data_IF_458531271677
#
_entry.id   IF_458531271677
#
_cell.length_a   1.000
_cell.length_b   1.000
_cell.length_c   1.000
_cell.angle_alpha   90.00
_cell.angle_beta   90.00
_cell.angle_gamma   90.00
#
_symmetry.space_group_name_H-M   'P 1'
#
loop_
_entity.id
_entity.type
_entity.pdbx_description
1 polymer ?
#
# COMPACT_ATOMS: atom_id res chain seq x y z
N UNK A 1 4.86 -22.80 -35.52
CA UNK A 1 5.30 -21.60 -35.10
C UNK A 1 4.35 -20.11 -35.18
N UNK A 2 4.44 -19.87 -34.18
CA UNK A 2 3.24 -17.92 -33.96
C UNK A 2 3.99 -17.22 -34.80
N UNK A 3 2.95 -16.56 -35.25
CA UNK A 3 3.62 -15.22 -35.84
C UNK A 3 4.61 -14.01 -35.07
N UNK A 4 3.67 -14.23 -34.42
CA UNK A 4 4.66 -12.81 -33.47
C UNK A 4 6.24 -13.66 -32.80
N UNK A 5 6.28 -14.93 -33.37
CA UNK A 5 8.06 -15.86 -32.82
C UNK A 5 8.70 -15.47 -34.26
N UNK A 6 7.82 -15.42 -35.04
CA UNK A 6 8.22 -15.55 -36.61
C UNK A 6 9.24 -13.81 -36.43
N UNK A 7 8.45 -12.86 -36.24
CA UNK A 7 8.46 -11.46 -36.23
C UNK A 7 9.85 -11.26 -35.04
N UNK A 8 9.58 -11.80 -33.79
CA UNK A 8 10.79 -11.78 -32.68
C UNK A 8 11.67 -11.97 -33.45
N UNK A 9 11.91 -13.56 -34.10
CA UNK A 9 13.06 -13.71 -35.23
C UNK A 9 13.61 -13.18 -36.02
N UNK A 10 13.04 -12.09 -36.78
CA UNK A 10 13.70 -11.64 -37.80
C UNK A 10 14.32 -10.30 -37.39
N UNK A 11 14.59 -10.08 -35.83
CA UNK A 11 15.33 -8.93 -35.44
C UNK A 11 17.16 -9.37 -35.11
N UNK A 12 17.74 -8.82 -36.17
CA UNK A 12 18.75 -8.68 -36.44
C UNK A 12 20.06 -8.93 -35.00
N UNK A 13 19.23 -7.53 -34.31
CA UNK A 13 19.76 -7.50 -32.51
C UNK A 13 19.61 -8.66 -31.49
N UNK A 14 18.71 -8.86 -31.88
CA UNK A 14 18.22 -10.38 -31.04
C UNK A 14 19.10 -11.30 -31.60
N UNK A 15 18.99 -11.81 -32.53
CA UNK A 15 20.02 -12.63 -32.58
C UNK A 15 22.10 -12.78 -32.87
N UNK A 16 22.18 -11.66 -32.32
CA UNK A 16 23.64 -10.33 -32.35
C UNK A 16 23.50 -10.95 -30.86
N UNK A 17 23.01 -11.23 -29.75
CA UNK A 17 23.53 -11.14 -28.57
C UNK A 17 25.36 -11.31 -27.81
N UNK A 18 25.53 -10.89 -27.03
CA UNK A 18 27.10 -10.49 -26.62
C UNK A 18 27.62 -11.49 -26.13
N UNK A 19 27.20 -12.74 -26.10
CA UNK A 19 27.63 -14.08 -25.81
C UNK A 19 27.06 -15.39 -26.87
N UNK A 20 27.49 -16.61 -27.21
CA UNK A 20 26.47 -17.37 -27.54
C UNK A 20 25.68 -17.77 -26.93
N UNK A 21 23.95 -18.01 -27.78
CA UNK A 21 22.92 -18.34 -26.71
C UNK A 21 22.50 -18.99 -27.60
N UNK A 22 20.93 -20.05 -27.30
CA UNK A 22 20.23 -20.59 -27.72
C UNK A 22 19.31 -20.08 -27.12
N UNK A 23 17.85 -19.63 -28.11
CA UNK A 23 16.92 -19.11 -27.86
C UNK A 23 16.21 -20.61 -27.93
N UNK A 24 14.87 -19.93 -26.43
CA UNK A 24 13.63 -20.63 -26.35
C UNK A 24 12.11 -20.48 -26.18
N UNK A 25 11.25 -20.17 -27.25
CA UNK A 25 10.32 -20.06 -27.24
C UNK A 25 9.39 -20.40 -25.96
N UNK A 26 8.42 -20.11 -24.98
CA UNK A 26 7.53 -20.53 -24.33
C UNK A 26 6.07 -20.17 -24.81
N UNK A 27 5.24 -20.73 -25.36
CA UNK A 27 3.69 -20.08 -25.37
C UNK A 27 3.03 -20.72 -24.20
N UNK A 28 2.59 -19.67 -23.16
CA UNK A 28 1.71 -20.15 -22.37
C UNK A 28 0.56 -19.60 -22.66
N UNK A 29 -0.69 -20.16 -22.46
CA UNK A 29 -2.18 -20.26 -22.42
C UNK A 29 -2.54 -20.97 -20.67
N UNK A 30 -2.88 -19.36 -19.78
CA UNK A 30 -3.57 -20.15 -18.86
C UNK A 30 -4.60 -21.42 -18.72
N UNK A 31 -3.88 -22.36 -17.93
CA UNK A 31 -5.10 -23.19 -18.13
C UNK A 31 -6.25 -23.17 -16.92
N UNK A 32 -6.26 -22.21 -16.06
CA UNK A 32 -7.34 -21.31 -15.15
C UNK A 32 -7.84 -20.40 -14.96
N UNK A 33 -7.62 -19.59 -16.61
CA UNK A 33 -8.43 -17.78 -16.73
C UNK A 33 -8.28 -18.22 -17.97
N UNK A 34 -9.45 -18.70 -18.77
CA UNK A 34 -9.46 -18.55 -20.81
C UNK A 34 -8.78 -17.27 -21.58
N UNK A 35 -8.23 -16.43 -20.88
CA UNK A 35 -7.94 -15.28 -21.46
C UNK A 35 -6.29 -14.61 -21.78
N UNK A 36 -5.48 -15.56 -21.04
CA UNK A 36 -4.15 -15.14 -20.71
C UNK A 36 -3.33 -15.86 -21.79
N UNK A 37 -3.01 -15.23 -22.85
CA UNK A 37 -1.96 -15.24 -23.83
C UNK A 37 -0.87 -15.08 -23.61
N UNK A 38 0.17 -15.70 -23.33
CA UNK A 38 1.40 -14.94 -23.56
C UNK A 38 2.65 -15.90 -24.61
N UNK A 39 3.66 -15.15 -25.13
CA UNK A 39 3.97 -15.85 -25.93
C UNK A 39 5.68 -15.07 -24.93
N UNK A 40 6.75 -15.60 -24.69
CA UNK A 40 7.93 -15.73 -24.13
C UNK A 40 9.36 -16.35 -24.93
N UNK A 41 10.30 -15.12 -25.54
CA UNK A 41 11.22 -15.40 -26.34
C UNK A 41 12.73 -15.57 -25.18
N UNK A 42 13.25 -16.36 -24.60
CA UNK A 42 14.23 -16.60 -24.00
C UNK A 42 15.51 -16.72 -24.65
N UNK A 43 16.83 -15.95 -24.47
CA UNK A 43 18.02 -16.17 -24.65
C UNK A 43 19.13 -16.99 -23.60
N UNK A 44 19.59 -18.03 -23.93
CA UNK A 44 19.92 -18.78 -22.67
C UNK A 44 21.54 -19.14 -23.31
N UNK A 45 22.21 -18.76 -22.22
CA UNK A 45 23.74 -19.20 -22.54
C UNK A 45 24.08 -20.26 -22.28
N UNK A 46 25.26 -20.81 -22.39
CA UNK A 46 25.69 -22.13 -22.31
C UNK A 46 26.04 -22.70 -20.41
N UNK A 47 26.51 -21.73 -20.01
CA UNK A 47 26.24 -21.60 -18.76
C UNK A 47 25.49 -20.26 -18.35
N UNK A 48 25.07 -20.50 -16.68
CA UNK A 48 24.92 -19.13 -16.06
C UNK A 48 25.94 -18.41 -15.27
N UNK A 49 25.71 -17.18 -14.56
CA UNK A 49 26.84 -16.85 -13.96
C UNK A 49 27.37 -17.64 -12.82
N UNK A 50 26.81 -18.75 -12.13
CA UNK A 50 27.32 -18.71 -11.08
C UNK A 50 27.65 -20.96 -11.68
N UNK A 51 27.94 -20.87 -13.03
CA UNK A 51 28.31 -22.25 -13.32
C UNK A 51 27.68 -23.26 -13.88
N UNK A 52 26.15 -22.78 -13.94
CA UNK A 52 24.91 -24.43 -13.96
C UNK A 52 25.23 -24.10 -15.81
N UNK A 53 25.33 -25.45 -15.96
CA UNK A 53 25.29 -25.86 -17.67
C UNK A 53 23.78 -25.77 -17.95
N UNK A 54 23.38 -25.19 -18.95
CA UNK A 54 21.74 -24.71 -19.51
C UNK A 54 21.63 -25.48 -21.08
N UNK A 55 22.78 -25.39 -21.68
CA UNK A 55 22.91 -26.49 -23.08
C UNK A 55 22.99 -27.52 -23.01
N UNK A 56 22.41 -28.56 -23.63
CA UNK A 56 22.26 -29.50 -23.83
C UNK A 56 22.56 -30.94 -25.02
N UNK A 57 23.28 -31.21 -25.12
CA UNK A 57 23.93 -31.24 -26.60
C UNK A 57 23.93 -30.87 -27.65
N UNK A 58 23.86 -30.43 -28.85
CA UNK A 58 24.34 -30.14 -29.98
C UNK A 58 23.36 -28.93 -29.99
N UNK A 59 22.09 -29.07 -30.33
CA UNK A 59 20.99 -27.85 -30.18
C UNK A 59 19.95 -27.85 -29.01
N UNK A 60 20.10 -28.69 -27.81
CA UNK A 60 18.93 -28.73 -27.12
C UNK A 60 19.21 -27.47 -25.71
N UNK A 61 18.36 -26.96 -25.02
CA UNK A 61 18.47 -26.66 -23.56
C UNK A 61 17.98 -27.73 -22.45
N UNK A 62 18.34 -27.12 -21.68
CA UNK A 62 17.98 -28.48 -20.05
C UNK A 62 16.75 -28.00 -19.89
N UNK A 63 15.68 -28.78 -19.46
CA UNK A 63 14.45 -28.75 -19.24
C UNK A 63 14.62 -27.56 -17.93
N UNK A 64 15.12 -27.24 -16.92
CA UNK A 64 14.77 -26.86 -16.05
C UNK A 64 15.24 -25.52 -16.29
N UNK A 65 15.51 -25.17 -17.26
CA UNK A 65 16.96 -23.82 -17.56
C UNK A 65 15.69 -22.52 -17.20
N UNK A 66 14.44 -22.73 -17.11
CA UNK A 66 13.86 -21.44 -16.72
C UNK A 66 13.53 -21.43 -15.43
N UNK A 67 14.10 -22.50 -14.60
CA UNK A 67 13.44 -22.65 -12.89
C UNK A 67 15.03 -21.81 -12.43
N UNK A 68 16.47 -22.15 -13.05
CA UNK A 68 17.49 -21.53 -13.08
C UNK A 68 17.72 -20.10 -12.86
N UNK A 69 16.84 -18.86 -13.62
CA UNK A 69 16.75 -17.95 -14.15
C UNK A 69 18.11 -18.01 -14.42
N UNK A 70 18.39 -18.86 -15.92
CA UNK A 70 19.79 -19.08 -16.96
C UNK A 70 19.32 -17.99 -17.64
N UNK A 71 18.50 -17.33 -18.46
CA UNK A 71 18.51 -16.58 -19.38
C UNK A 71 19.06 -15.12 -19.45
N UNK A 72 19.64 -14.51 -20.25
CA UNK A 72 20.38 -13.33 -19.95
C UNK A 72 19.20 -12.24 -20.62
N UNK A 73 18.74 -12.75 -21.44
CA UNK A 73 17.42 -11.68 -22.14
C UNK A 73 15.96 -12.30 -22.07
N UNK A 74 14.81 -11.86 -21.83
CA UNK A 74 14.06 -12.48 -22.60
C UNK A 74 12.93 -11.18 -23.26
N UNK A 75 11.81 -11.52 -23.98
CA UNK A 75 10.69 -10.77 -24.76
C UNK A 75 9.77 -10.75 -24.41
N UNK A 76 8.93 -10.36 -23.52
CA UNK A 76 7.75 -10.80 -23.47
C UNK A 76 6.67 -10.59 -24.11
N UNK A 77 5.86 -11.27 -24.41
CA UNK A 77 4.77 -10.28 -26.09
C UNK A 77 3.17 -11.08 -24.85
N UNK A 78 2.34 -10.37 -24.75
CA UNK A 78 0.96 -10.53 -24.07
C UNK A 78 0.39 -10.08 -25.01
N UNK A 79 -1.28 -10.85 -25.17
CA UNK A 79 -1.80 -10.83 -25.90
C UNK A 79 -3.02 -10.35 -25.37
N UNK A 80 -3.93 -9.80 -25.36
CA UNK A 80 -5.09 -9.47 -24.40
C UNK A 80 -4.83 -9.37 -22.81
N UNK A 81 -3.76 -9.59 -22.54
CA UNK A 81 -3.78 -10.22 -21.37
C UNK A 81 -3.07 -9.23 -20.39
N UNK A 82 -3.76 -7.84 -19.48
CA UNK A 82 -2.76 -7.26 -18.85
C UNK A 82 -3.22 -6.87 -17.42
N UNK A 83 -2.26 -7.50 -16.32
CA UNK A 83 -2.39 -7.16 -15.02
C UNK A 83 -2.26 -5.59 -15.10
N UNK A 84 -3.06 -5.17 -13.76
CA UNK A 84 -2.67 -3.95 -13.12
C UNK A 84 -1.25 -3.44 -13.07
N UNK A 85 -0.55 -4.91 -12.39
CA UNK A 85 0.85 -4.16 -11.88
C UNK A 85 2.14 -4.83 -13.33
N UNK A 86 1.60 -4.66 -14.02
CA UNK A 86 2.43 -4.33 -15.19
C UNK A 86 2.34 -3.02 -15.37
N UNK A 87 1.30 -2.09 -15.32
CA UNK A 87 0.95 -1.06 -16.37
C UNK A 87 0.83 0.44 -14.88
N UNK A 88 0.52 0.40 -13.37
CA UNK A 88 -0.09 0.59 -12.28
C UNK A 88 1.21 0.28 -11.42
N UNK A 89 1.45 1.27 -10.56
CA UNK A 89 2.33 1.23 -9.41
C UNK A 89 1.42 1.22 -8.37
N UNK A 90 2.15 1.70 -7.56
CA UNK A 90 1.60 2.05 -5.95
C UNK A 90 0.73 3.49 -6.05
N UNK A 91 0.79 4.46 -7.12
CA UNK A 91 0.06 5.83 -7.65
C UNK A 91 -0.68 5.38 -8.41
N UNK A 92 -1.49 4.26 -8.92
CA UNK A 92 -2.12 3.85 -9.90
C UNK A 92 -2.34 4.57 -11.01
N UNK A 93 -1.30 5.48 -11.15
CA UNK A 93 -1.63 6.31 -12.31
C UNK A 93 0.06 5.39 -13.42
N UNK A 94 -0.21 5.32 -14.83
CA UNK A 94 0.06 4.56 -15.60
C UNK A 94 1.46 5.63 -16.05
N UNK A 95 2.82 5.71 -16.14
CA UNK A 95 3.06 6.48 -16.53
C UNK A 95 4.28 6.13 -17.71
N UNK A 96 4.02 7.05 -18.91
CA UNK A 96 4.21 7.28 -19.90
C UNK A 96 5.64 7.22 -20.03
N UNK A 97 6.66 6.54 -20.33
CA UNK A 97 8.23 6.46 -20.94
C UNK A 97 8.47 6.97 -21.57
N UNK A 98 7.70 6.70 -22.91
CA UNK A 98 8.76 7.16 -24.15
C UNK A 98 7.32 6.84 -25.35
N UNK A 99 7.95 6.55 -26.81
CA UNK A 99 7.22 5.98 -27.63
C UNK A 99 8.12 5.17 -28.52
N UNK A 100 8.10 3.92 -28.99
CA UNK A 100 9.28 2.97 -29.37
C UNK A 100 8.54 2.62 -31.21
N UNK A 101 9.01 2.59 -31.90
CA UNK A 101 8.48 2.00 -33.19
C UNK A 101 7.01 2.42 -33.59
N UNK A 102 6.33 3.83 -32.79
CA UNK A 102 5.30 4.38 -33.56
C UNK A 102 4.58 4.25 -32.43
N UNK A 103 4.70 3.41 -31.10
CA UNK A 103 3.96 3.04 -29.99
C UNK A 103 4.10 3.59 -28.70
N UNK A 104 3.23 3.88 -27.60
CA UNK A 104 3.83 4.42 -26.47
C UNK A 104 4.20 3.57 -25.62
N UNK A 105 5.08 3.59 -25.15
CA UNK A 105 5.65 3.09 -23.59
C UNK A 105 5.18 3.75 -22.44
N UNK A 106 4.42 2.23 -21.84
CA UNK A 106 4.85 2.90 -20.40
C UNK A 106 5.17 1.71 -19.63
N UNK A 107 5.79 2.23 -18.15
CA UNK A 107 6.77 1.40 -17.20
C UNK A 107 7.55 0.27 -18.07
N UNK A 108 8.04 0.72 -19.23
CA UNK A 108 8.86 0.10 -20.15
C UNK A 108 8.53 -1.02 -20.68
N UNK A 109 7.20 -1.26 -20.74
CA UNK A 109 6.43 -2.10 -21.95
C UNK A 109 5.65 -1.03 -22.80
N UNK A 110 6.02 -1.39 -24.32
CA UNK A 110 5.01 -1.04 -25.30
C UNK A 110 4.09 -1.48 -25.69
N UNK A 111 3.00 -0.48 -26.07
CA UNK A 111 1.50 -1.23 -25.75
C UNK A 111 0.75 -0.52 -27.63
N UNK A 112 1.01 -1.31 -27.64
CA UNK A 112 0.37 -1.88 -29.43
C UNK A 112 -1.53 -2.03 -29.27
N UNK A 113 -2.68 -1.30 -29.83
CA UNK A 113 -3.55 -1.13 -29.35
C UNK A 113 -4.72 -1.09 -30.72
N UNK A 114 -5.36 -1.72 -31.17
CA UNK A 114 -6.81 -1.12 -31.72
C UNK A 114 -6.83 0.04 -31.90
N UNK A 115 -6.53 0.81 -32.99
CA UNK A 115 -7.33 2.34 -32.80
C UNK A 115 -6.67 3.31 -31.51
N UNK A 116 -5.31 2.77 -30.87
CA UNK A 116 -4.97 3.51 -29.84
C UNK A 116 -5.55 3.90 -28.37
N UNK A 117 -6.63 2.79 -28.54
CA UNK A 117 -7.23 2.46 -27.45
C UNK A 117 -6.38 2.15 -26.08
N UNK A 118 -5.97 2.84 -24.61
CA UNK A 118 -5.48 1.98 -23.93
C UNK A 118 -6.20 1.53 -23.35
N UNK A 119 -5.38 0.33 -22.47
CA UNK A 119 -6.33 -0.55 -21.76
C UNK A 119 -6.75 -0.66 -20.26
N UNK A 120 -6.78 1.03 -19.79
CA UNK A 120 -7.11 1.12 -18.69
C UNK A 120 -7.66 2.61 -18.90
N UNK A 121 -8.39 3.18 -17.82
CA UNK A 121 -9.56 4.29 -18.19
C UNK A 121 -9.06 4.99 -16.40
N UNK A 122 -9.15 6.72 -16.56
CA UNK A 122 -9.27 6.94 -15.18
C UNK A 122 -10.54 6.37 -14.72
N UNK A 123 -9.78 6.85 -13.12
CA UNK A 123 -10.90 6.21 -12.34
C UNK A 123 -11.64 7.19 -12.02
N UNK A 124 -13.32 7.11 -11.78
CA UNK A 124 -14.33 8.19 -11.66
C UNK A 124 -14.17 8.35 -10.13
N UNK A 125 -14.99 9.87 -10.14
CA UNK A 125 -15.21 10.42 -8.74
C UNK A 125 -15.72 8.95 -7.84
N UNK A 126 -16.65 8.78 -8.30
CA UNK A 126 -17.88 7.36 -7.95
C UNK A 126 -16.68 6.75 -7.71
N UNK A 127 -15.82 5.95 -8.14
CA UNK A 127 -15.00 4.63 -7.96
C UNK A 127 -14.07 5.05 -6.80
N UNK A 128 -13.66 6.61 -6.66
CA UNK A 128 -12.71 6.98 -5.74
C UNK A 128 -13.46 7.15 -4.31
N UNK A 129 -14.74 7.67 -4.33
CA UNK A 129 -15.40 7.84 -2.91
C UNK A 129 -16.28 6.78 -2.44
N UNK A 130 -16.34 6.02 -3.40
CA UNK A 130 -16.79 4.14 -2.89
C UNK A 130 -15.90 3.63 -1.79
N UNK A 131 -14.55 3.55 -2.53
CA UNK A 131 -13.45 3.21 -1.21
C UNK A 131 -13.24 4.19 -0.73
N UNK A 132 -13.18 5.49 -0.27
CA UNK A 132 -13.34 6.19 1.11
C UNK A 132 -14.19 5.60 1.57
N UNK A 133 -15.77 5.23 0.98
CA UNK A 133 -17.06 5.04 1.95
C UNK A 133 -16.29 3.66 2.49
N UNK A 134 -16.22 3.15 1.54
CA UNK A 134 -15.72 1.57 2.09
C UNK A 134 -15.22 1.62 3.42
N UNK A 135 -13.74 2.27 3.02
CA UNK A 135 -13.32 2.22 4.21
C UNK A 135 -13.15 2.96 5.70
N UNK A 136 -14.52 3.63 5.79
CA UNK A 136 -14.83 4.36 6.74
C UNK A 136 -15.93 3.36 7.34
N UNK A 137 -16.99 3.06 6.61
CA UNK A 137 -17.91 1.92 6.54
C UNK A 137 -17.50 0.66 7.38
N UNK A 138 -16.04 0.41 6.84
CA UNK A 138 -14.58 -0.98 7.92
C UNK A 138 -14.24 0.02 9.07
N UNK A 139 -13.69 0.53 8.83
CA UNK A 139 -13.15 1.13 10.15
C UNK A 139 -14.26 1.43 11.59
N UNK A 140 -15.80 1.61 10.87
CA UNK A 140 -16.64 1.65 12.05
C UNK A 140 -17.28 0.22 12.27
N UNK A 141 -17.28 -0.59 11.16
CA UNK A 141 -17.65 -1.91 11.85
C UNK A 141 -16.43 -2.82 12.70
N UNK A 142 -15.14 -2.13 12.34
CA UNK A 142 -14.27 -2.99 13.11
C UNK A 142 -14.13 -2.34 14.58
N UNK A 143 -14.54 -1.02 14.45
CA UNK A 143 -14.38 -1.04 16.15
C UNK A 143 -15.96 -1.41 16.65
N UNK A 144 -17.12 -1.55 16.01
CA UNK A 144 -17.82 -2.17 16.82
C UNK A 144 -17.77 -3.26 17.25
N UNK A 145 -16.80 -4.33 16.65
CA UNK A 145 -16.40 -5.86 16.50
C UNK A 145 -15.04 -6.05 17.51
N UNK A 146 -14.50 -4.79 18.10
CA UNK A 146 -13.36 -4.35 19.03
C UNK A 146 -14.45 -4.00 19.98
N UNK A 147 -15.28 -2.88 20.63
CA UNK A 147 -16.74 -2.59 21.31
C UNK A 147 -17.20 -4.44 21.97
N UNK A 148 -17.85 -5.05 21.09
CA UNK A 148 -18.69 -6.25 21.26
C UNK A 148 -17.44 -7.38 21.88
N UNK A 149 -16.31 -7.14 21.50
CA UNK A 149 -15.24 -8.45 21.81
C UNK A 149 -14.50 -7.89 23.35
N UNK A 150 -14.68 -6.69 23.66
CA UNK A 150 -14.12 -6.20 25.06
C UNK A 150 -14.80 -6.18 26.52
N UNK A 151 -14.28 -7.65 26.64
CA UNK A 151 -15.27 -8.20 27.78
C UNK A 151 -14.25 -8.32 29.09
N UNK A 152 -15.06 -7.31 30.39
CA UNK A 152 -14.23 -7.75 31.59
C UNK A 152 -14.00 -9.20 31.16
N UNK A 153 -13.25 -9.82 32.51
CA UNK A 153 -12.60 -10.65 32.89
C UNK A 153 -13.60 -11.11 34.22
N UNK A 154 -14.00 -13.01 33.97
CA UNK A 154 -15.10 -13.38 35.28
C UNK A 154 -14.58 -13.21 36.63
N UNK A 155 -14.75 -12.41 37.30
CA UNK A 155 -14.48 -12.35 38.88
C UNK A 155 -14.52 -13.97 39.36
N UNK A 156 -15.34 -14.88 38.96
CA UNK A 156 -15.46 -16.31 39.69
C UNK A 156 -14.51 -17.10 38.87
N UNK A 157 -14.13 -16.74 38.27
CA UNK A 157 -13.03 -17.29 36.85
C UNK A 157 -11.61 -16.82 37.37
N UNK A 158 -11.18 -15.70 37.77
CA UNK A 158 -10.27 -15.20 38.39
C UNK A 158 -10.21 -15.86 40.07
N UNK A 159 -10.97 -15.90 41.36
CA UNK A 159 -11.36 -16.32 41.82
C UNK A 159 -10.54 -17.99 42.06
N UNK A 160 -11.11 -18.62 41.55
CA UNK A 160 -10.87 -20.11 41.07
C UNK A 160 -9.41 -19.97 40.59
N UNK A 161 -8.95 -19.62 40.13
CA UNK A 161 -7.61 -19.60 39.48
C UNK A 161 -6.54 -19.39 40.35
N UNK A 162 -6.86 -18.14 41.05
CA UNK A 162 -6.09 -17.76 42.08
C UNK A 162 -6.10 -18.64 43.16
N UNK A 163 -7.54 -19.51 43.83
CA UNK A 163 -7.54 -20.10 44.61
C UNK A 163 -6.65 -21.49 44.85
N UNK A 164 -6.37 -22.02 43.17
CA UNK A 164 -5.56 -23.04 42.83
C UNK A 164 -4.15 -22.55 42.76
N UNK A 165 -3.90 -21.58 42.36
CA UNK A 165 -2.44 -21.21 42.34
C UNK A 165 -1.43 -20.79 43.63
N UNK A 166 -2.71 -20.47 45.03
CA UNK A 166 -2.15 -19.84 46.04
C UNK A 166 -2.08 -21.19 46.94
N UNK A 167 -2.47 -22.35 46.38
CA UNK A 167 -2.18 -24.05 46.78
C UNK A 167 -0.49 -23.94 46.41
N UNK A 168 0.17 -23.48 45.50
CA UNK A 168 1.49 -24.08 44.78
C UNK A 168 2.10 -22.75 44.83
N UNK A 169 1.78 -21.38 44.89
CA UNK A 169 2.56 -20.43 44.44
C UNK A 169 1.40 -19.22 45.30
N UNK A 170 1.34 -19.06 46.70
CA UNK A 170 0.80 -18.02 46.81
C UNK A 170 0.63 -16.09 46.78
N UNK A 171 2.72 -16.41 46.20
CA UNK A 171 2.72 -15.11 46.14
C UNK A 171 2.22 -14.51 44.14
N UNK A 172 2.72 -15.50 43.35
CA UNK A 172 2.20 -15.80 42.23
C UNK A 172 0.39 -15.67 41.98
N UNK A 173 -0.34 -16.08 43.29
CA UNK A 173 -1.44 -16.02 43.08
C UNK A 173 -2.12 -14.67 42.86
N UNK A 174 -1.11 -13.42 44.56
CA UNK A 174 -1.58 -12.32 44.39
C UNK A 174 -0.97 -11.40 43.34
N UNK A 175 0.09 -11.61 42.75
CA UNK A 175 0.14 -10.88 41.25
C UNK A 175 -1.06 -11.67 40.29
N UNK A 176 -1.42 -12.62 40.24
CA UNK A 176 -2.38 -12.81 39.24
C UNK A 176 -3.85 -12.33 39.61
N UNK A 177 -3.95 -12.06 40.33
CA UNK A 177 -5.25 -11.26 40.61
C UNK A 177 -5.08 -10.07 40.65
N UNK A 178 -3.93 -9.30 41.17
CA UNK A 178 -3.54 -7.48 40.63
C UNK A 178 -3.49 -6.88 39.37
N UNK A 179 -2.89 -8.41 38.45
CA UNK A 179 -2.77 -8.15 37.48
C UNK A 179 -4.25 -8.38 36.06
N UNK A 180 -5.32 -9.19 37.20
CA UNK A 180 -7.15 -9.42 36.30
C UNK A 180 -7.42 -8.01 36.78
N UNK A 181 -6.99 -7.27 38.14
CA UNK A 181 -7.75 -6.21 38.63
C UNK A 181 -7.56 -4.90 37.72
N UNK A 182 -6.33 -5.06 37.34
CA UNK A 182 -5.89 -4.00 36.43
C UNK A 182 -6.34 -3.99 34.86
N UNK A 183 -5.98 -5.04 34.70
CA UNK A 183 -6.77 -5.37 33.28
C UNK A 183 -8.65 -5.24 33.10
N UNK A 184 -8.94 -5.47 34.17
CA UNK A 184 -10.65 -5.18 34.60
C UNK A 184 -10.68 -3.69 34.42
N UNK A 185 -9.70 -2.86 35.66
CA UNK A 185 -9.96 -1.45 35.37
C UNK A 185 -9.55 -0.47 34.11
N UNK A 186 -8.73 -1.40 32.99
CA UNK A 186 -8.07 -0.59 31.98
C UNK A 186 -9.29 -1.16 30.72
N UNK A 187 -10.20 -1.76 30.84
CA UNK A 187 -11.36 -2.39 30.08
C UNK A 187 -12.31 -1.30 30.60
N UNK A 188 -12.59 -1.12 31.77
CA UNK A 188 -13.59 -0.12 32.13
C UNK A 188 -12.95 1.39 31.51
N UNK A 189 -12.28 1.80 31.67
CA UNK A 189 -11.23 3.08 31.15
C UNK A 189 -11.76 3.02 29.52
N UNK A 190 -11.14 2.00 29.19
CA UNK A 190 -11.23 2.32 27.52
C UNK A 190 -13.10 1.90 27.02
N UNK A 191 -13.54 1.23 27.57
CA UNK A 191 -15.19 1.67 27.44
C UNK A 191 -15.92 2.83 27.88
N UNK A 192 -15.59 3.38 28.71
CA UNK A 192 -15.70 5.07 29.19
C UNK A 192 -15.47 5.72 27.80
N UNK A 193 -14.74 5.61 26.78
CA UNK A 193 -14.12 6.41 25.53
C UNK A 193 -15.03 5.93 24.20
N UNK A 194 -15.39 4.83 24.28
CA UNK A 194 -16.17 4.10 23.16
C UNK A 194 -17.07 4.77 22.36
N UNK A 195 -17.93 5.62 23.40
CA UNK A 195 -18.85 6.55 22.72
C UNK A 195 -18.19 7.28 21.98
N UNK A 196 -17.49 7.99 22.92
CA UNK A 196 -17.01 9.21 21.86
C UNK A 196 -16.34 8.65 20.24
N UNK A 197 -15.63 7.32 20.19
CA UNK A 197 -14.82 6.82 19.17
C UNK A 197 -15.90 6.54 18.67
N UNK A 198 -17.07 5.77 18.55
CA UNK A 198 -18.27 5.32 17.86
C UNK A 198 -18.75 6.44 17.04
N UNK A 199 -18.94 7.45 18.02
CA UNK A 199 -19.80 9.29 17.47
C UNK A 199 -19.06 9.52 16.18
N UNK A 200 -17.50 9.53 16.24
CA UNK A 200 -16.58 10.35 15.71
C UNK A 200 -16.38 9.33 14.39
N UNK A 201 -16.48 8.24 14.25
CA UNK A 201 -16.43 7.11 13.42
C UNK A 201 -17.76 7.15 12.39
N UNK A 202 -19.12 7.17 13.27
CA UNK A 202 -20.40 7.60 12.01
C UNK A 202 -20.11 8.40 11.98
N UNK A 203 -19.74 10.22 12.63
CA UNK A 203 -19.67 11.38 12.04
C UNK A 203 -19.01 11.17 10.65
N UNK A 204 -17.74 10.84 10.51
CA UNK A 204 -17.23 10.21 9.43
C UNK A 204 -17.59 9.82 7.86
N UNK A 205 -18.63 8.59 8.35
CA UNK A 205 -19.55 7.97 7.28
C UNK A 205 -20.62 8.81 7.03
N UNK A 206 -20.98 9.84 7.74
CA UNK A 206 -22.13 10.95 7.35
C UNK A 206 -21.61 11.67 6.78
N UNK A 207 -20.67 12.54 6.74
CA UNK A 207 -20.02 13.32 6.25
C UNK A 207 -19.50 13.01 4.77
N UNK A 208 -19.03 12.10 5.09
CA UNK A 208 -18.86 10.49 3.90
C UNK A 208 -19.95 10.59 2.16
N UNK A 209 -21.05 10.40 3.48
CA UNK A 209 -22.35 10.04 2.39
C UNK A 209 -23.01 11.44 2.08
N UNK A 210 -23.00 12.76 2.63
CA UNK A 210 -23.46 14.20 2.62
C UNK A 210 -22.49 14.24 1.11
N UNK A 211 -21.19 14.37 1.61
CA UNK A 211 -20.64 14.63 0.47
C UNK A 211 -20.57 13.70 -0.92
N UNK A 212 -20.77 12.83 -0.91
CA UNK A 212 -21.17 11.84 -2.21
C UNK A 212 -22.67 12.00 -2.58
N UNK A 213 -23.60 12.40 -1.86
CA UNK A 213 -24.36 12.78 -2.37
C UNK A 213 -24.67 14.56 -3.10
N UNK A 214 -23.47 15.46 -2.81
CA UNK A 214 -23.68 16.61 -3.53
C UNK A 214 -23.37 16.30 -4.94
N UNK A 215 -23.15 15.21 -5.50
CA UNK A 215 -22.82 15.33 -6.84
C UNK A 215 -23.56 14.23 -7.55
N UNK A 216 -24.21 15.06 -8.54
CA UNK A 216 -24.79 14.07 -9.80
C UNK A 216 -23.95 12.84 -10.49
N UNK A 217 -25.47 11.73 -10.67
CA UNK A 217 -24.54 10.78 -11.25
C UNK A 217 -23.35 11.01 -12.88
N UNK A 218 -24.12 12.26 -13.35
CA UNK A 218 -22.98 12.59 -14.55
C UNK A 218 -21.79 13.02 -13.67
N UNK A 219 -21.04 13.69 -12.62
CA UNK A 219 -20.20 14.08 -11.67
C UNK A 219 -19.45 13.12 -11.46
N UNK A 220 -20.65 12.14 -10.62
CA UNK A 220 -20.25 10.34 -9.81
C UNK A 220 -19.38 9.41 -11.23
N UNK A 221 -19.74 9.77 -12.18
CA UNK A 221 -18.90 9.59 -13.55
C UNK A 221 -17.92 9.92 -14.36
N UNK A 222 -17.13 11.48 -14.34
CA UNK A 222 -16.10 11.88 -14.39
C UNK A 222 -14.89 11.51 -13.94
N UNK A 223 -13.82 11.26 -14.41
CA UNK A 223 -12.80 11.52 -13.71
C UNK A 223 -12.13 11.86 -12.40
N UNK A 224 -11.88 11.53 -11.71
CA UNK A 224 -11.69 11.83 -10.12
C UNK A 224 -10.14 13.01 -10.20
N UNK A 225 -10.27 14.09 -9.90
CA UNK A 225 -8.93 14.82 -9.78
C UNK A 225 -8.91 15.44 -8.49
N UNK A 226 -7.50 15.70 -8.40
CA UNK A 226 -7.17 16.36 -6.54
C UNK A 226 -7.38 17.53 -7.08
N UNK A 227 -7.94 18.27 -6.08
CA UNK A 227 -8.52 19.76 -6.33
C UNK A 227 -6.99 20.40 -5.91
N UNK A 228 -6.44 20.38 -4.84
CA UNK A 228 -5.36 20.94 -4.21
C UNK A 228 -3.75 20.78 -4.89
N UNK A 229 -3.45 21.29 -6.15
CA UNK A 229 -2.78 21.21 -7.17
C UNK A 229 -1.59 21.79 -6.61
N UNK A 230 -1.32 22.75 -5.33
CA UNK A 230 -0.42 23.75 -5.42
C UNK A 230 -0.03 23.32 -3.97
N UNK A 231 -1.03 22.34 -3.13
CA UNK A 231 -0.46 21.91 -1.52
C UNK A 231 -0.95 23.21 -0.85
N UNK A 232 -1.27 24.11 -1.21
CA UNK A 232 -2.08 25.14 -0.13
C UNK A 232 -2.50 24.91 0.86
N UNK A 233 -3.91 23.72 0.27
CA UNK A 233 -4.69 23.35 1.75
C UNK A 233 -4.35 21.99 2.21
N UNK A 234 -3.29 21.57 2.32
CA UNK A 234 -2.63 20.22 2.79
C UNK A 234 -1.63 20.79 4.09
N UNK A 235 -0.61 22.20 3.45
CA UNK A 235 0.33 22.62 3.95
C UNK A 235 -0.57 23.72 5.63
N UNK A 236 -2.12 23.97 4.98
CA UNK A 236 -3.05 24.72 5.99
C UNK A 236 -3.36 23.44 6.75
N UNK A 237 -3.65 22.23 6.64
CA UNK A 237 -4.36 21.31 6.97
C UNK A 237 -3.10 20.91 8.07
N UNK A 238 -1.67 20.58 7.62
CA UNK A 238 -0.66 20.30 8.36
C UNK A 238 -0.31 21.57 9.80
N UNK A 239 -0.35 22.49 9.58
CA UNK A 239 -0.79 23.54 10.57
C UNK A 239 -1.33 23.79 11.06
N UNK A 240 -2.41 23.11 11.13
CA UNK A 240 -3.90 23.00 12.01
C UNK A 240 -3.66 21.66 12.85
N UNK A 241 -2.53 20.67 12.56
CA UNK A 241 -2.39 19.35 12.88
C UNK A 241 -1.65 19.57 13.95
N UNK A 242 -0.36 20.61 13.59
CA UNK A 242 0.78 20.77 14.58
C UNK A 242 0.14 21.94 15.75
N UNK A 243 -1.31 22.49 15.58
CA UNK A 243 -1.63 23.28 16.56
C UNK A 243 -2.19 22.49 17.37
N UNK A 244 -2.88 21.79 16.71
CA UNK A 244 -3.54 20.61 18.00
C UNK A 244 -2.69 19.42 18.75
N UNK A 245 -1.33 19.72 18.07
CA UNK A 245 -0.64 18.98 19.46
C UNK A 245 0.14 19.26 20.52
N UNK A 246 -0.12 20.94 20.73
CA UNK A 246 0.32 21.87 21.20
C UNK A 246 -0.95 21.94 22.54
N UNK A 247 -0.94 21.83 24.00
CA UNK A 247 -1.50 22.27 24.92
C UNK A 247 -2.69 23.06 24.94
N UNK A 248 -3.29 22.97 25.10
CA UNK A 248 -4.29 24.14 25.01
C UNK A 248 -4.26 25.36 26.05
N UNK A 249 -4.03 26.46 25.84
CA UNK A 249 -3.79 27.64 26.94
C UNK A 249 -4.40 27.31 28.31
N UNK A 250 -5.45 26.71 28.28
CA UNK A 250 -6.05 26.23 29.70
C UNK A 250 -5.58 25.09 30.23
N UNK A 251 -5.28 24.27 29.36
CA UNK A 251 -4.60 22.70 29.97
C UNK A 251 -3.08 22.97 30.36
N UNK A 252 -2.06 23.85 29.60
CA UNK A 252 -0.77 24.28 29.79
C UNK A 252 -0.56 25.11 30.91
N UNK A 253 -1.87 25.96 31.44
CA UNK A 253 -1.85 26.88 32.24
C UNK A 253 -1.99 25.87 33.55
N UNK A 254 -2.82 24.90 34.04
CA UNK A 254 -3.46 24.26 34.90
C UNK A 254 -2.20 22.48 35.01
N UNK A 255 -1.83 22.34 34.01
CA UNK A 255 -0.18 21.56 34.32
C UNK A 255 0.62 22.31 34.73
N UNK A 256 0.41 23.71 34.54
CA UNK A 256 2.25 24.80 35.30
C UNK A 256 1.49 24.65 36.23
N UNK A 257 0.53 24.82 37.03
CA UNK A 257 0.03 25.19 38.68
C UNK A 257 0.16 23.61 39.50
N UNK A 258 -0.19 22.80 38.66
CA UNK A 258 -0.14 21.64 39.08
C UNK A 258 1.74 21.10 39.29
N UNK A 259 2.40 21.51 38.69
CA UNK A 259 3.80 21.63 38.65
C UNK A 259 4.63 22.54 39.44
N UNK A 260 3.95 23.19 39.58
CA UNK A 260 4.13 24.58 41.11
C UNK A 260 4.22 23.76 42.46
N UNK A 261 3.14 23.43 42.44
CA UNK A 261 2.21 23.14 43.54
C UNK A 261 3.37 21.41 43.51
N UNK A 262 3.59 20.84 42.89
CA UNK A 262 4.25 19.37 43.33
C UNK A 262 5.73 19.98 43.49
N UNK A 263 6.46 20.80 42.95
CA UNK A 263 7.94 21.34 43.33
C UNK A 263 7.92 22.28 44.94
N UNK A 264 6.78 22.98 45.08
CA UNK A 264 6.40 23.09 46.29
C UNK A 264 6.64 22.14 47.34
N UNK A 265 5.90 20.85 47.54
CA UNK A 265 5.69 19.72 47.77
C UNK A 265 7.05 19.46 48.21
N UNK A 266 7.90 18.96 47.09
CA UNK A 266 9.07 18.42 46.96
C UNK A 266 10.14 19.08 47.73
N UNK A 267 10.06 20.61 47.87
CA UNK A 267 10.33 21.72 48.30
C UNK A 267 10.93 21.45 50.60
N UNK A 268 9.10 21.08 50.58
CA UNK A 268 9.13 20.82 51.64
C UNK A 268 8.97 19.59 51.94
N UNK A 269 9.35 18.94 51.69
CA UNK A 269 9.56 16.92 52.15
C UNK A 269 11.28 17.38 52.04
N UNK A 270 11.98 18.06 51.07
CA UNK A 270 13.77 17.72 51.48
C UNK A 270 13.72 19.14 53.10
N UNK A 271 12.97 19.61 53.40
CA UNK A 271 13.15 21.01 54.70
C UNK A 271 12.24 20.10 55.57
N UNK A 272 11.85 18.93 55.80
CA UNK A 272 11.02 18.44 56.93
C UNK A 272 12.64 17.48 57.15
N UNK A 273 12.73 17.81 59.08
CA UNK A 273 13.21 16.97 59.85
C UNK A 273 12.14 15.55 60.29
N UNK A 274 10.97 15.47 59.51
CA UNK A 274 9.93 14.17 60.29
C UNK A 274 9.79 13.45 58.71
N UNK A 275 10.69 11.83 59.19
CA UNK A 275 10.81 11.45 57.78
C UNK A 275 9.31 10.78 57.12
N UNK A 276 8.50 10.73 58.19
CA UNK A 276 7.52 10.30 57.96
C UNK A 276 6.22 10.94 57.04
N UNK A 277 6.54 12.83 57.62
CA UNK A 277 5.80 13.40 56.79
C UNK A 277 6.97 13.52 54.95
N UNK A 278 8.08 13.74 55.43
CA UNK A 278 8.66 13.97 54.01
C UNK A 278 8.26 12.85 52.57
N UNK A 279 7.76 11.64 53.20
CA UNK A 279 7.15 10.74 52.71
C UNK A 279 6.00 10.76 52.12
N UNK A 280 5.17 11.48 53.17
CA UNK A 280 3.57 11.79 52.95
C UNK A 280 3.83 13.22 51.58
N UNK A 281 4.64 13.99 51.56
CA UNK A 281 4.55 15.12 50.64
C UNK A 281 5.20 14.49 49.48
N UNK A 282 6.30 13.96 48.95
CA UNK A 282 6.60 13.45 48.03
C UNK A 282 5.59 12.45 47.51
N UNK A 283 4.64 11.35 47.99
CA UNK A 283 3.63 10.86 47.76
C UNK A 283 2.58 11.71 47.01
N UNK A 284 2.09 12.92 47.89
CA UNK A 284 1.55 13.86 47.28
C UNK A 284 2.15 14.85 45.77
N UNK A 285 3.32 14.65 45.49
CA UNK A 285 4.06 15.22 44.72
C UNK A 285 4.23 14.52 43.84
N UNK A 286 3.78 12.98 43.77
CA UNK A 286 3.44 11.91 42.59
C UNK A 286 2.19 11.96 42.17
N UNK A 287 1.56 12.42 43.07
CA UNK A 287 -0.32 12.08 42.74
C UNK A 287 0.27 12.91 41.64
N UNK A 288 0.34 14.46 41.90
CA UNK A 288 0.12 15.56 41.33
C UNK A 288 0.64 15.14 39.21
N UNK A 289 2.05 14.70 39.83
CA UNK A 289 2.43 14.62 38.48
C UNK A 289 2.07 13.59 37.59
N UNK A 290 1.42 12.69 38.29
CA UNK A 290 0.38 11.60 37.45
C UNK A 290 -0.89 12.40 36.83
N UNK A 291 -1.36 13.13 37.51
CA UNK A 291 -2.47 14.06 36.95
C UNK A 291 -2.13 14.95 36.13
N UNK A 292 -1.01 15.59 35.82
CA UNK A 292 -0.56 16.34 34.93
C UNK A 292 -0.09 15.52 33.68
N UNK A 293 0.27 14.51 34.28
CA UNK A 293 0.32 13.43 33.13
C UNK A 293 -0.93 12.95 32.18
N UNK A 294 -1.81 12.95 33.07
CA UNK A 294 -3.36 12.40 32.95
C UNK A 294 -3.98 13.83 31.31
N UNK A 295 -4.09 14.74 32.21
CA UNK A 295 -3.81 15.88 31.19
C UNK A 295 -3.97 16.42 30.07
N UNK A 296 -2.30 15.75 30.02
CA UNK A 296 -1.31 15.52 28.61
C UNK A 296 -1.95 14.85 27.49
N UNK A 297 -2.06 13.22 28.34
CA UNK A 297 -2.76 12.10 27.60
C UNK A 297 -4.38 12.21 26.92
N UNK A 298 -5.00 12.52 27.88
CA UNK A 298 -6.41 13.39 27.42
C UNK A 298 -6.45 14.50 26.31
N UNK A 299 -5.55 15.32 26.47
CA UNK A 299 -5.23 16.19 25.36
C UNK A 299 -5.23 15.16 24.08
N UNK A 300 -3.83 14.75 24.22
CA UNK A 300 -3.26 14.44 22.85
C UNK A 300 -4.41 13.08 22.39
N UNK A 301 -5.50 12.65 22.54
CA UNK A 301 -6.43 11.48 22.85
C UNK A 301 -7.20 12.67 21.69
N UNK A 302 -8.08 13.74 21.98
CA UNK A 302 -8.70 14.36 22.01
C UNK A 302 -8.14 15.15 20.62
N UNK A 303 -6.94 15.43 20.72
CA UNK A 303 -6.19 15.95 19.08
C UNK A 303 -6.06 14.94 18.55
N UNK A 304 -5.71 13.85 18.66
CA UNK A 304 -5.64 12.55 17.54
C UNK A 304 -6.97 12.36 17.23
N UNK A 305 -8.23 12.21 17.75
CA UNK A 305 -9.57 12.72 16.94
C UNK A 305 -9.58 13.30 15.93
N UNK A 306 -9.31 14.61 16.22
CA UNK A 306 -9.31 15.67 15.17
C UNK A 306 -8.47 16.18 14.44
N UNK A 307 -7.05 15.49 14.39
CA UNK A 307 -6.15 15.15 13.05
C UNK A 307 -7.03 14.21 12.41
N UNK A 308 -7.30 13.04 12.79
CA UNK A 308 -8.71 12.13 12.01
C UNK A 308 -9.37 13.02 11.12
N UNK A 309 -10.34 13.55 12.03
CA UNK A 309 -10.85 14.59 11.00
C UNK A 309 -10.55 15.31 10.55
N UNK A 310 -9.46 16.27 10.54
CA UNK A 310 -9.04 16.90 9.24
C UNK A 310 -8.40 16.33 8.21
N UNK A 311 -7.74 15.35 8.40
CA UNK A 311 -7.25 14.37 7.55
C UNK A 311 -7.99 14.10 6.27
N UNK A 312 -9.30 13.49 7.14
CA UNK A 312 -10.65 12.74 6.84
C UNK A 312 -11.26 13.94 5.89
N UNK A 313 -11.52 15.29 6.32
CA UNK A 313 -12.19 16.04 5.38
C UNK A 313 -11.16 16.84 4.71
N UNK A 314 -10.05 16.99 4.15
CA UNK A 314 -9.00 17.15 3.48
C UNK A 314 -9.21 16.06 2.01
N UNK A 315 -8.51 15.24 2.49
CA UNK A 315 -9.06 13.61 1.94
C UNK A 315 -10.36 13.50 0.84
N UNK A 316 -11.48 14.12 1.45
CA UNK A 316 -12.87 13.85 0.90
C UNK A 316 -13.02 15.21 -0.21
N UNK A 317 -12.62 16.30 0.45
CA UNK A 317 -13.13 17.55 -0.19
C UNK A 317 -12.26 17.98 -1.38
N UNK A 318 -10.86 17.09 -1.50
CA UNK A 318 -10.38 17.25 -2.96
C UNK A 318 -10.43 16.46 -3.23
N UNK A 319 -11.50 15.62 -3.33
CA UNK A 319 -11.40 14.34 -4.56
C UNK A 319 -13.09 15.52 -5.30
N UNK A 320 -12.83 15.91 -6.54
CA UNK A 320 -13.33 16.86 -7.63
C UNK A 320 -13.80 16.16 -8.92
N UNK A 321 -14.81 16.52 -9.26
CA UNK A 321 -14.95 15.53 -10.93
C UNK A 321 -13.95 16.66 -11.54
N UNK A 322 -13.51 15.73 -12.78
CA UNK A 322 -12.33 16.47 -14.14
C UNK A 322 -12.45 15.84 -15.03
N UNK A 323 -11.39 16.30 -15.91
CA UNK A 323 -10.79 16.25 -17.05
C UNK A 323 -10.13 14.76 -17.10
N UNK A 324 -9.79 13.84 -18.11
CA UNK A 324 -9.15 12.69 -18.15
C UNK A 324 -7.74 12.59 -17.82
N UNK A 325 -7.23 14.06 -18.61
CA UNK A 325 -5.83 15.03 -18.41
C UNK A 325 -5.48 14.97 -17.11
N UNK A 326 -6.03 15.56 -16.20
CA UNK A 326 -5.89 15.59 -14.65
C UNK A 326 -5.90 14.47 -13.38
N UNK A 327 -6.67 13.34 -13.97
CA UNK A 327 -7.22 12.21 -13.19
C UNK A 327 -5.62 11.88 -12.50
N UNK A 328 -6.62 11.84 -11.00
CA UNK A 328 -5.36 11.17 -10.15
C UNK A 328 -4.98 10.18 -10.02
N UNK A 329 -5.99 8.97 -10.69
CA UNK A 329 -5.55 7.48 -10.64
C UNK A 329 -6.19 7.10 -12.12
N UNK A 330 -5.98 5.81 -12.19
CA UNK A 330 -6.73 4.71 -13.33
C UNK A 330 -6.77 3.58 -13.21
N UNK A 331 -7.89 2.70 -13.56
CA UNK A 331 -8.34 1.40 -13.60
C UNK A 331 -7.86 0.38 -14.71
N UNK A 332 -8.10 -0.82 -14.96
CA UNK A 332 -8.32 -1.94 -15.80
C UNK A 332 -9.30 -1.18 -16.11
N UNK A 333 -9.53 -1.06 -17.87
CA UNK A 333 -10.93 -0.81 -18.57
C UNK A 333 -11.96 -2.25 -18.27
N UNK A 334 -12.54 -2.39 -17.98
CA UNK A 334 -13.25 -3.97 -17.85
C UNK A 334 -14.09 -4.17 -19.32
N UNK A 335 -14.21 -3.24 -19.88
CA UNK A 335 -14.66 -3.88 -21.41
C UNK A 335 -13.44 -3.75 -22.31
N UNK A 336 -12.10 -4.02 -22.12
CA UNK A 336 -10.83 -3.86 -22.89
C UNK A 336 -9.81 -4.46 -22.45
N UNK A 337 -9.78 -5.50 -22.91
CA UNK A 337 -9.72 -6.32 -23.83
C UNK A 337 -11.23 -6.67 -24.01
N UNK A 338 -12.13 -6.76 -24.55
CA UNK A 338 -13.27 -7.59 -24.78
C UNK A 338 -12.78 -9.14 -24.45
N UNK A 339 -13.07 -9.57 -23.39
CA UNK A 339 -13.52 -10.82 -22.88
C UNK A 339 -14.53 -11.70 -23.69
N UNK A 340 -15.32 -11.34 -24.37
CA UNK A 340 -16.51 -11.73 -24.71
C UNK A 340 -15.39 -12.95 -26.82
N UNK A 341 -14.61 -12.13 -26.59
CA UNK A 341 -14.00 -12.40 -28.01
C UNK A 341 -12.44 -13.03 -28.13
N UNK A 342 -12.35 -14.01 -27.26
CA UNK A 342 -11.28 -14.45 -27.17
C UNK A 342 -10.06 -14.33 -28.25
N UNK A 343 -10.39 -14.77 -29.28
CA UNK A 343 -9.94 -14.94 -30.82
C UNK A 343 -9.62 -13.79 -31.24
N UNK A 344 -9.98 -12.68 -30.74
CA UNK A 344 -9.46 -11.46 -31.67
C UNK A 344 -8.46 -10.81 -30.74
N UNK A 345 -7.23 -10.31 -31.39
CA UNK A 345 -6.36 -9.92 -31.03
C UNK A 345 -6.53 -8.10 -30.72
N UNK A 346 -6.90 -7.63 -29.31
CA UNK A 346 -6.60 -6.14 -29.66
C UNK A 346 -5.89 -5.33 -29.00
N UNK A 347 -5.18 -5.80 -27.96
CA UNK A 347 -3.79 -5.25 -27.62
C UNK A 347 -3.27 -6.59 -27.40
N UNK A 348 -1.64 -5.65 -28.28
CA UNK A 348 0.11 -6.54 -27.41
C UNK A 348 0.44 -5.64 -26.58
N UNK A 349 0.94 -6.52 -25.66
CA UNK A 349 1.90 -5.60 -24.95
C UNK A 349 3.20 -6.76 -25.56
N UNK A 350 4.39 -5.48 -25.22
CA UNK A 350 5.58 -6.21 -25.48
C UNK A 350 6.62 -5.44 -24.16
N UNK A 351 7.56 -6.56 -23.39
CA UNK A 351 8.59 -5.76 -22.64
C UNK A 351 10.14 -6.60 -23.48
N UNK A 352 11.33 -6.29 -23.27
CA UNK A 352 12.14 -6.42 -23.56
C UNK A 352 13.01 -5.70 -21.84
N UNK A 353 13.75 -7.16 -21.61
CA UNK A 353 14.36 -6.98 -19.91
C UNK A 353 15.27 -8.40 -19.72
N UNK A 354 15.85 -8.17 -18.90
CA UNK A 354 16.88 -9.45 -17.83
C UNK A 354 15.35 -10.38 -17.40
N UNK A 355 15.88 -11.33 -16.93
CA UNK A 355 15.17 -12.29 -15.98
C UNK A 355 15.12 -11.92 -14.53
N UNK A 356 16.12 -11.14 -14.46
CA UNK A 356 16.75 -10.66 -12.82
C UNK A 356 17.30 -9.21 -12.64
N UNK A 357 16.01 -8.17 -12.47
CA UNK A 357 16.82 -7.24 -11.84
C UNK A 357 17.32 -6.67 -10.62
N UNK A 358 17.23 -7.81 -9.72
CA UNK A 358 17.92 -8.05 -8.56
C UNK A 358 19.10 -7.75 -8.46
N UNK A 359 19.75 -6.41 -8.28
CA UNK A 359 20.95 -6.34 -7.23
C UNK A 359 22.30 -7.30 -7.40
N UNK A 360 22.62 -7.83 -8.66
CA UNK A 360 23.89 -8.82 -8.72
C UNK A 360 24.72 -7.31 -9.12
N UNK A 361 25.55 -6.71 -8.77
CA UNK A 361 26.41 -5.97 -8.64
C UNK A 361 26.79 -5.49 -10.11
N UNK A 362 26.81 -4.28 -10.32
CA UNK A 362 27.13 -4.06 -11.92
C UNK A 362 28.43 -3.94 -12.74
N UNK A 363 28.12 -5.01 -13.05
CA UNK A 363 29.50 -5.86 -13.45
C UNK A 363 29.33 -5.28 -15.08
N UNK A 364 30.87 -5.18 -15.66
CA UNK A 364 30.42 -4.87 -16.88
C UNK A 364 29.62 -5.96 -18.11
N UNK A 365 29.67 -6.92 -17.88
CA UNK A 365 28.53 -7.94 -18.84
C UNK A 365 27.25 -7.68 -18.17
N UNK A 366 27.02 -7.09 -16.80
CA UNK A 366 25.16 -6.54 -17.16
C UNK A 366 25.24 -5.56 -17.98
N UNK A 367 25.82 -4.28 -18.14
CA UNK A 367 25.66 -3.12 -18.63
C UNK A 367 25.99 -3.85 -20.21
N UNK A 368 26.64 -4.43 -20.85
CA UNK A 368 26.51 -5.12 -22.01
C UNK A 368 25.45 -5.89 -22.23
N UNK A 369 24.72 -6.35 -21.55
CA UNK A 369 23.65 -7.30 -21.90
C UNK A 369 22.14 -6.14 -21.73
N UNK A 370 22.12 -4.80 -20.94
CA UNK A 370 21.14 -4.12 -20.37
C UNK A 370 21.38 -2.89 -21.71
N UNK A 371 22.72 -2.76 -22.30
CA UNK A 371 23.08 -2.30 -23.93
C UNK A 371 22.15 -3.14 -24.95
N UNK A 372 22.35 -4.33 -25.15
CA UNK A 372 21.82 -5.61 -26.04
C UNK A 372 20.47 -4.98 -25.94
N UNK A 373 19.84 -5.76 -24.70
CA UNK A 373 18.68 -5.46 -24.87
C UNK A 373 17.64 -4.31 -24.99
N UNK A 374 18.56 -2.97 -25.26
CA UNK A 374 18.03 -1.94 -25.99
C UNK A 374 18.03 -1.86 -26.98
N UNK A 375 18.52 -2.32 -27.53
CA UNK A 375 18.63 -2.38 -29.18
C UNK A 375 18.04 -3.36 -29.48
N UNK A 376 17.67 -4.29 -29.04
CA UNK A 376 16.63 -5.03 -29.51
C UNK A 376 15.57 -4.85 -29.51
N UNK A 377 14.73 -4.06 -28.17
CA UNK A 377 13.97 -3.13 -27.84
C UNK A 377 13.64 -2.23 -28.92
N UNK A 378 14.54 -1.63 -29.42
CA UNK A 378 14.57 -0.29 -30.74
C UNK A 378 14.64 -0.81 -31.55
N UNK A 379 14.97 -2.37 -32.28
CA UNK A 379 14.77 -2.88 -33.41
C UNK A 379 13.62 -3.56 -33.93
N UNK A 380 13.33 -4.50 -32.74
CA UNK A 380 11.93 -5.20 -32.56
C UNK A 380 10.73 -4.58 -34.34
N UNK A 381 10.60 -5.20 -35.08
CA UNK A 381 9.20 -4.86 -36.12
C UNK A 381 7.52 -4.67 -35.14
N UNK A 382 7.17 -3.63 -34.87
CA UNK A 382 6.64 -3.48 -33.64
C UNK A 382 5.17 -2.93 -34.59
N UNK A 383 5.50 -2.56 -36.05
CA UNK A 383 4.46 -2.62 -37.07
C UNK A 383 3.60 -3.94 -37.28
N UNK A 384 4.88 -4.70 -37.83
CA UNK A 384 3.94 -6.07 -38.39
C UNK A 384 3.61 -7.30 -37.03
N UNK A 385 3.74 -6.77 -35.89
CA UNK A 385 3.57 -7.50 -34.53
C UNK A 385 1.48 -6.65 -34.43
N UNK A 386 1.85 -5.23 -34.91
CA UNK A 386 0.48 -4.50 -34.96
C UNK A 386 -0.50 -5.33 -35.89
N UNK A 387 0.32 -5.54 -36.79
CA UNK A 387 -0.37 -6.23 -38.11
C UNK A 387 -1.11 -7.63 -37.63
N UNK A 388 -1.05 -7.98 -36.31
CA UNK A 388 -1.72 -9.06 -35.82
C UNK A 388 -2.56 -8.85 -35.16
N UNK A 389 -3.41 -7.48 -34.82
CA UNK A 389 -4.68 -7.25 -34.47
C UNK A 389 -5.54 -7.06 -35.24
N UNK A 390 -6.45 -7.84 -34.61
CA UNK A 390 -7.93 -8.17 -35.56
C UNK A 390 -8.92 -6.92 -35.08
#
# INVERSE_FOLDING_TARGET
MSAAEAIIKQSQEWLNPPIPVRMRTTMAANRYEPLDSRLIVRAYPEQTLVGIGIWKGECGIIPQADRVAGSIGRINVFFNHLSKDMFMGPDETPKRTGTIGGYPEFNGWVVISKNGRLPWIPQTLGDRLDRVGAAREKALADWRNIKASRKAPDQAIIDRTAALLRRTDPAGADQYVENMRRVTADIHAAQAKDAIREAHLTKLVNEYRAYRASFTAQQLAMPAIWADIDGSSRKAMEAQIDELQELGVDDQARVGEIREHGRDLERAAAASADEAEARRLRRQAGDLLLEAGRIRREHMERAALKEEALRGAYELTNLKPGPAEQAMAYKMDPIFPNRSQPGKIQVIAVSVSTQNEEDVLERPEQTARKAWLGRVKSSLNYTALAALLD
#
